data_IF_031495766793
#
_entry.id   IF_031495766793
#
_cell.length_a   1.000
_cell.length_b   1.000
_cell.length_c   1.000
_cell.angle_alpha   90.00
_cell.angle_beta   90.00
_cell.angle_gamma   90.00
#
_symmetry.space_group_name_H-M   'P 1'
#
loop_
_entity.id
_entity.type
_entity.pdbx_description
1 polymer ?
#
# COMPACT_ATOMS: atom_id res chain seq x y z
N UNK A 1 -18.66 -4.78 29.10
CA UNK A 1 -17.35 -5.57 28.27
C UNK A 1 -17.72 -4.58 26.89
N UNK A 2 -15.87 -4.53 26.79
CA UNK A 2 -15.79 -3.67 25.19
C UNK A 2 -16.03 -5.30 23.94
N UNK A 3 -16.57 -4.71 22.75
CA UNK A 3 -16.60 -5.43 21.84
C UNK A 3 -15.51 -5.95 21.29
N UNK A 4 -15.19 -7.12 21.42
CA UNK A 4 -13.92 -8.13 21.40
C UNK A 4 -14.10 -8.00 19.32
N UNK A 5 -12.99 -7.73 19.07
CA UNK A 5 -12.79 -8.32 17.35
C UNK A 5 -11.99 -8.72 16.92
N UNK A 6 -11.43 -9.59 15.32
CA UNK A 6 -10.73 -9.60 15.33
C UNK A 6 -10.60 -11.05 13.99
N UNK A 7 -9.61 -11.35 13.26
CA UNK A 7 -9.61 -13.21 12.76
C UNK A 7 -10.59 -14.08 13.26
N UNK A 8 -11.28 -14.54 12.62
CA UNK A 8 -12.19 -15.76 12.56
C UNK A 8 -13.18 -15.67 13.92
N UNK A 9 -13.56 -14.03 13.79
CA UNK A 9 -14.87 -13.94 14.56
C UNK A 9 -16.00 -13.99 13.69
N UNK A 10 -17.20 -14.77 14.07
CA UNK A 10 -18.61 -14.94 13.41
C UNK A 10 -19.24 -13.59 12.92
N UNK A 11 -19.35 -13.73 11.65
CA UNK A 11 -20.09 -12.55 11.31
C UNK A 11 -21.41 -12.97 11.51
N UNK A 12 -22.53 -11.81 11.83
CA UNK A 12 -24.29 -11.85 11.98
C UNK A 12 -24.15 -12.60 13.27
N UNK A 13 -23.44 -12.65 14.49
CA UNK A 13 -23.73 -12.90 15.32
C UNK A 13 -23.41 -12.08 16.33
N UNK A 14 -22.42 -12.05 17.20
CA UNK A 14 -21.63 -11.19 18.54
C UNK A 14 -20.71 -9.98 17.96
N UNK A 15 -20.44 -9.77 17.14
CA UNK A 15 -19.20 -8.88 16.22
C UNK A 15 -19.72 -8.31 15.42
N UNK A 16 -20.00 -6.61 15.25
CA UNK A 16 -20.66 -6.05 14.65
C UNK A 16 -18.98 -5.95 13.81
N UNK A 17 -18.40 -5.92 14.25
CA UNK A 17 -16.90 -5.55 13.42
C UNK A 17 -16.73 -6.79 12.45
N UNK A 18 -17.24 -7.90 12.70
CA UNK A 18 -17.05 -9.35 11.99
C UNK A 18 -18.14 -9.07 10.76
N UNK A 19 -19.40 -8.33 11.14
CA UNK A 19 -20.54 -8.28 10.30
C UNK A 19 -20.46 -7.57 9.26
N UNK A 20 -19.63 -6.08 9.45
CA UNK A 20 -19.57 -5.08 8.60
C UNK A 20 -18.80 -5.72 7.85
N UNK A 21 -17.37 -6.47 8.01
CA UNK A 21 -16.15 -6.65 7.20
C UNK A 21 -16.60 -7.67 6.17
N UNK A 22 -17.68 -9.16 6.78
CA UNK A 22 -18.35 -9.49 6.19
C UNK A 22 -18.94 -9.20 5.25
N UNK A 23 -19.95 -8.49 5.17
CA UNK A 23 -20.91 -7.43 4.20
C UNK A 23 -20.14 -7.20 3.24
N UNK A 24 -19.69 -6.09 3.67
CA UNK A 24 -18.77 -5.36 3.14
C UNK A 24 -17.75 -6.20 2.00
N UNK A 25 -16.87 -6.53 2.01
CA UNK A 25 -16.07 -7.61 1.62
C UNK A 25 -17.14 -8.52 0.22
N UNK A 26 -18.25 -8.86 0.40
CA UNK A 26 -19.07 -9.07 -0.37
C UNK A 26 -20.37 -8.43 -0.94
N UNK A 27 -19.86 -7.07 -0.79
CA UNK A 27 -21.10 -5.94 -1.16
C UNK A 27 -22.21 -6.08 -1.12
N UNK A 28 -22.09 -7.01 0.37
CA UNK A 28 -23.54 -7.10 0.80
C UNK A 28 -24.20 -5.50 1.87
N UNK A 29 -25.44 -5.24 1.46
CA UNK A 29 -25.61 -4.44 2.71
C UNK A 29 -25.72 -4.18 3.87
N UNK A 30 -25.39 -3.39 4.61
CA UNK A 30 -24.91 -3.21 5.81
C UNK A 30 -26.07 -2.37 6.15
N UNK A 31 -26.63 -2.68 7.70
CA UNK A 31 -27.35 -2.48 8.32
C UNK A 31 -27.06 -1.65 9.62
N UNK A 32 -26.98 -0.23 10.04
CA UNK A 32 -26.94 1.07 11.04
C UNK A 32 -27.85 1.44 11.33
N UNK A 33 -28.20 0.61 12.73
CA UNK A 33 -29.26 1.12 13.91
C UNK A 33 -29.29 2.37 14.26
N UNK A 34 -28.02 2.84 14.53
CA UNK A 34 -27.27 4.32 14.92
C UNK A 34 -26.40 4.67 14.44
N UNK A 35 -26.19 5.79 13.70
CA UNK A 35 -25.01 6.00 12.97
C UNK A 35 -23.67 6.49 14.72
N UNK A 36 -24.85 7.26 15.40
CA UNK A 36 -23.83 7.76 16.44
C UNK A 36 -23.66 7.26 17.55
N UNK A 37 -24.48 5.79 17.45
CA UNK A 37 -24.28 5.49 19.09
C UNK A 37 -22.54 4.85 18.85
N UNK A 38 -21.57 5.12 20.08
CA UNK A 38 -20.35 4.56 20.47
C UNK A 38 -20.13 3.84 21.01
N UNK A 39 -19.18 2.47 19.95
CA UNK A 39 -18.88 1.36 20.29
C UNK A 39 -17.39 1.46 21.05
N UNK A 40 -16.92 0.61 21.85
CA UNK A 40 -15.97 0.37 23.20
C UNK A 40 -14.94 -0.67 22.24
N UNK A 41 -13.95 -1.34 21.78
CA UNK A 41 -13.59 -1.78 20.86
C UNK A 41 -11.90 -2.36 21.53
N UNK A 42 -11.73 -3.70 21.46
CA UNK A 42 -10.91 -4.46 22.16
C UNK A 42 -10.52 -5.51 20.94
N UNK A 43 -9.16 -5.26 20.43
CA UNK A 43 -8.56 -6.29 19.43
C UNK A 43 -8.14 -7.57 20.49
N UNK A 44 -8.63 -9.06 19.30
CA UNK A 44 -8.27 -10.36 19.77
C UNK A 44 -6.79 -10.44 20.30
N UNK A 45 -5.97 -9.84 19.33
CA UNK A 45 -4.48 -10.17 19.30
C UNK A 45 -4.42 -9.50 20.91
N UNK A 46 -4.65 -8.17 21.29
CA UNK A 46 -4.13 -7.58 22.66
C UNK A 46 -4.95 -7.97 23.86
N UNK A 47 -6.30 -8.42 23.96
CA UNK A 47 -7.18 -9.29 24.27
C UNK A 47 -6.03 -10.58 24.73
N UNK A 48 -5.71 -11.65 24.06
CA UNK A 48 -4.55 -12.53 24.60
C UNK A 48 -3.19 -12.10 25.14
N UNK A 49 -3.08 -10.90 24.63
CA UNK A 49 -1.81 -10.68 25.79
C UNK A 49 -2.33 -10.14 26.88
N UNK A 50 -3.38 -9.48 27.19
CA UNK A 50 -3.67 -8.89 28.71
C UNK A 50 -4.24 -10.23 29.20
N UNK A 51 -4.89 -11.34 28.37
CA UNK A 51 -5.16 -12.53 29.67
C UNK A 51 -3.50 -13.35 29.92
N UNK A 52 -2.46 -13.29 28.45
CA UNK A 52 -1.31 -14.15 29.62
C UNK A 52 -0.97 -13.44 30.62
N UNK A 53 -0.67 -11.96 30.67
CA UNK A 53 0.02 -11.26 31.97
C UNK A 53 -1.28 -11.58 32.76
N UNK A 54 -2.50 -11.75 32.80
CA UNK A 54 -3.03 -11.73 34.23
C UNK A 54 -2.92 -13.61 34.58
N UNK A 55 -2.90 -14.37 33.77
CA UNK A 55 -2.60 -15.84 34.18
C UNK A 55 -1.31 -16.26 34.98
N UNK A 56 -0.70 -15.13 34.71
CA UNK A 56 0.95 -14.96 35.57
C UNK A 56 0.93 -14.81 36.84
N UNK A 57 0.09 -13.59 36.85
CA UNK A 57 -0.39 -12.63 38.27
C UNK A 57 -1.50 -13.62 38.99
N UNK A 58 -2.40 -14.28 39.03
CA UNK A 58 -2.98 -15.13 39.55
C UNK A 58 -4.54 -14.50 39.14
N UNK A 59 -5.45 -15.33 38.57
CA UNK A 59 -6.61 -14.47 37.85
C UNK A 59 -7.52 -14.05 39.35
N UNK A 60 -8.10 -12.94 39.38
CA UNK A 60 -9.00 -12.47 40.65
C UNK A 60 -10.17 -11.39 39.95
N UNK A 61 -11.28 -11.16 40.18
CA UNK A 61 -11.99 -10.35 39.61
C UNK A 61 -11.66 -9.16 39.36
N UNK A 62 -10.75 -8.37 40.18
CA UNK A 62 -10.48 -6.94 39.62
C UNK A 62 -9.75 -6.91 38.45
N UNK A 63 -8.86 -7.98 37.98
CA UNK A 63 -8.13 -8.16 36.90
C UNK A 63 -9.01 -8.10 35.65
N UNK A 64 -10.57 -8.74 35.66
CA UNK A 64 -11.13 -8.50 34.58
C UNK A 64 -11.94 -7.20 34.19
N UNK A 65 -11.87 -6.57 35.05
CA UNK A 65 -12.15 -5.30 35.52
C UNK A 65 -11.65 -4.61 34.45
N UNK A 66 -10.66 -4.59 34.14
CA UNK A 66 -9.20 -4.01 33.87
C UNK A 66 -9.31 -3.81 32.56
N UNK A 67 -10.10 -4.74 31.84
CA UNK A 67 -9.92 -4.90 30.43
C UNK A 67 -10.67 -3.80 29.72
N UNK A 68 -10.24 -2.87 29.99
CA UNK A 68 -10.49 -1.68 29.30
C UNK A 68 -10.52 -1.57 27.78
N UNK A 69 -11.74 -1.54 26.70
CA UNK A 69 -11.16 -0.83 25.34
C UNK A 69 -9.60 -0.12 25.00
N UNK A 70 -9.13 -0.45 23.79
CA UNK A 70 -8.21 0.10 23.53
C UNK A 70 -8.63 1.43 22.25
N UNK A 71 -9.83 1.16 22.07
CA UNK A 71 -10.66 2.00 20.90
C UNK A 71 -11.69 2.55 21.08
N UNK A 72 -12.22 3.68 20.92
CA UNK A 72 -13.75 3.88 20.62
C UNK A 72 -14.21 4.91 19.52
N UNK A 73 -15.43 4.23 18.50
CA UNK A 73 -15.42 4.62 17.81
C UNK A 73 -17.52 4.92 17.34
N UNK A 74 -17.76 5.43 16.31
CA UNK A 74 -19.55 5.76 16.58
C UNK A 74 -19.56 4.77 15.24
N UNK A 75 -20.75 4.62 15.13
CA UNK A 75 -20.52 2.81 13.92
C UNK A 75 -20.53 4.09 12.81
N UNK A 76 -20.89 5.02 12.60
CA UNK A 76 -21.13 5.10 10.92
C UNK A 76 -19.26 5.32 11.02
N UNK A 77 -18.53 6.08 11.76
CA UNK A 77 -17.15 5.87 11.71
C UNK A 77 -16.42 4.29 11.73
N UNK A 78 -16.73 3.53 12.27
CA UNK A 78 -16.58 2.01 12.12
C UNK A 78 -17.13 1.80 10.84
N UNK A 79 -18.41 2.11 10.15
CA UNK A 79 -18.58 1.79 8.74
C UNK A 79 -17.46 2.52 7.74
N UNK A 80 -17.35 3.47 7.56
CA UNK A 80 -16.51 4.51 6.93
C UNK A 80 -15.26 3.93 6.78
N UNK A 81 -14.56 3.23 8.22
CA UNK A 81 -13.64 3.23 7.77
C UNK A 81 -13.12 1.80 6.92
N UNK A 82 -14.09 0.90 7.55
CA UNK A 82 -13.65 -0.66 6.65
C UNK A 82 -14.49 -0.60 5.43
N UNK A 83 -15.37 0.61 4.61
CA UNK A 83 -15.68 0.91 3.17
C UNK A 83 -14.58 1.36 2.48
N UNK A 84 -14.00 2.29 3.00
CA UNK A 84 -13.05 2.87 2.78
C UNK A 84 -11.98 1.81 2.40
N UNK A 85 -11.57 0.74 3.28
CA UNK A 85 -10.79 -0.33 2.92
C UNK A 85 -11.14 -1.40 1.09
N UNK A 86 -12.46 -1.30 1.09
CA UNK A 86 -13.08 -1.56 -0.16
C UNK A 86 -12.70 -0.67 -1.08
N UNK A 87 -12.86 0.36 -1.25
CA UNK A 87 -12.81 1.68 -1.93
C UNK A 87 -11.31 1.39 -2.65
N UNK A 88 -10.39 1.67 -1.21
CA UNK A 88 -9.38 1.68 -1.85
C UNK A 88 -8.50 0.34 -2.57
N UNK A 89 -8.99 -0.96 -1.79
CA UNK A 89 -8.65 -1.78 -2.61
C UNK A 89 -8.91 -1.89 -4.29
N UNK A 90 -10.14 -1.72 -4.25
CA UNK A 90 -10.88 -1.22 -5.97
C UNK A 90 -9.95 -0.59 -6.73
N UNK A 91 -9.53 0.63 -5.56
CA UNK A 91 -8.68 1.80 -6.57
C UNK A 91 -7.33 1.35 -6.64
N UNK A 92 -6.87 0.50 -5.98
CA UNK A 92 -5.17 0.15 -6.01
C UNK A 92 -4.51 1.07 -5.43
N UNK A 93 -5.02 1.36 -4.54
CA UNK A 93 -4.31 2.71 -3.34
C UNK A 93 -4.23 2.06 -1.81
N UNK A 94 -2.97 2.56 -0.94
CA UNK A 94 -3.08 1.70 -0.07
C UNK A 94 -3.29 2.67 0.75
N UNK A 95 -4.30 2.92 1.62
CA UNK A 95 -4.60 3.67 2.76
C UNK A 95 -3.82 3.85 4.16
N UNK A 96 -3.80 4.74 5.28
CA UNK A 96 -3.56 4.30 6.15
C UNK A 96 -3.34 3.28 7.04
N UNK A 97 -3.08 1.99 6.80
CA UNK A 97 -2.81 1.26 7.70
C UNK A 97 -2.22 0.49 7.86
N UNK A 98 -1.11 1.00 8.51
CA UNK A 98 0.72 0.97 9.39
C UNK A 98 0.12 0.49 10.90
N UNK A 99 -0.45 1.49 11.83
CA UNK A 99 -0.58 1.76 13.16
C UNK A 99 -2.05 2.02 13.71
N UNK A 100 -2.07 1.64 14.56
CA UNK A 100 -3.06 1.93 15.52
C UNK A 100 -4.52 0.81 15.35
N UNK A 101 -6.01 1.30 15.07
CA UNK A 101 -6.93 1.13 14.98
C UNK A 101 -7.37 0.55 13.90
N UNK A 102 -6.45 1.53 12.53
CA UNK A 102 -6.65 1.13 11.33
C UNK A 102 -5.92 -0.07 10.70
N UNK A 103 -5.13 -0.15 11.44
CA UNK A 103 -4.47 -1.61 11.11
C UNK A 103 -4.74 -3.01 11.94
N UNK A 104 -5.79 -2.73 12.65
CA UNK A 104 -6.33 -3.79 13.44
C UNK A 104 -7.40 -4.34 12.63
N UNK A 105 -8.62 -3.35 11.98
CA UNK A 105 -9.65 -3.42 11.49
C UNK A 105 -9.44 -3.56 9.72
N UNK A 106 -8.09 -3.29 9.49
CA UNK A 106 -7.97 -3.66 7.66
C UNK A 106 -7.08 -4.81 8.18
N UNK A 107 -6.23 -5.75 8.83
CA UNK A 107 -5.75 -7.03 9.38
C UNK A 107 -7.82 -7.62 9.63
N UNK A 108 -8.85 -7.54 10.12
CA UNK A 108 -9.64 -8.33 9.97
C UNK A 108 -10.67 -7.71 9.07
N UNK A 109 -10.35 -7.33 8.07
CA UNK A 109 -11.04 -7.28 6.99
C UNK A 109 -10.64 -7.94 5.65
N UNK A 110 -9.33 -8.23 6.04
CA UNK A 110 -8.78 -8.70 5.12
C UNK A 110 -8.73 -10.26 5.29
N UNK A 111 -9.08 -10.87 6.65
CA UNK A 111 -9.44 -12.10 7.14
C UNK A 111 -10.93 -12.47 6.53
N UNK A 112 -11.60 -11.62 6.30
CA UNK A 112 -13.33 -11.66 5.61
C UNK A 112 -13.29 -11.81 4.19
N UNK A 113 -12.33 -11.56 3.11
CA UNK A 113 -12.16 -11.85 1.83
C UNK A 113 -12.66 -12.68 1.55
N UNK A 114 -13.62 -13.07 0.73
CA UNK A 114 -14.20 -14.31 -0.12
C UNK A 114 -12.53 -14.99 -1.02
N UNK A 115 -12.67 -16.02 -1.21
CA UNK A 115 -11.04 -16.71 -2.06
C UNK A 115 -11.40 -15.90 -3.48
N UNK A 116 -12.07 -15.52 -4.32
CA UNK A 116 -12.25 -14.94 -5.44
C UNK A 116 -11.51 -13.32 -5.60
N UNK A 117 -11.81 -12.92 -4.28
CA UNK A 117 -11.48 -11.56 -3.86
C UNK A 117 -9.76 -11.57 -3.44
N UNK A 118 -9.05 -12.56 -3.04
CA UNK A 118 -7.57 -12.47 -2.65
C UNK A 118 -6.73 -11.84 -3.49
N UNK A 119 -6.66 -12.07 -4.53
CA UNK A 119 -5.96 -11.86 -5.89
C UNK A 119 -6.93 -10.70 -6.86
N UNK A 120 -6.00 -9.75 -7.40
CA UNK A 120 -6.28 -9.22 -8.44
C UNK A 120 -5.59 -8.81 -9.50
N UNK A 121 -5.50 -8.03 -10.43
CA UNK A 121 -4.59 -7.66 -11.57
C UNK A 121 -4.41 -6.47 -11.21
N UNK A 122 -3.10 -6.53 -11.53
CA UNK A 122 -3.13 -4.78 -11.90
C UNK A 122 -2.51 -4.86 -14.25
N UNK A 123 -2.72 -3.64 -14.20
CA UNK A 123 -2.62 -3.36 -15.69
C UNK A 123 -1.24 -3.11 -16.48
N UNK A 124 -1.24 -4.01 -17.23
CA UNK A 124 0.30 -4.01 -18.04
C UNK A 124 0.18 -2.92 -18.96
N UNK A 125 0.92 -1.95 -19.13
CA UNK A 125 0.69 -1.04 -20.44
C UNK A 125 1.97 -1.64 -21.55
N UNK A 126 1.82 -1.86 -22.34
CA UNK A 126 2.75 -2.38 -23.18
C UNK A 126 2.77 -1.19 -24.37
N UNK A 127 4.60 -1.37 -24.84
CA UNK A 127 5.03 -0.84 -26.05
C UNK A 127 6.00 -1.21 -26.95
N UNK A 128 6.84 -0.82 -27.65
CA UNK A 128 8.00 -1.31 -28.75
C UNK A 128 8.98 -1.43 -27.59
N UNK A 129 9.34 -1.18 -26.78
CA UNK A 129 10.60 -0.76 -25.61
C UNK A 129 10.52 -1.85 -24.46
N UNK A 130 9.25 -2.60 -24.34
CA UNK A 130 8.63 -3.01 -23.18
C UNK A 130 7.38 -3.38 -22.95
N UNK A 131 7.44 -3.32 -21.37
CA UNK A 131 6.07 -2.61 -20.67
C UNK A 131 6.24 -2.08 -19.09
N UNK A 132 4.88 -1.46 -18.84
CA UNK A 132 4.91 -0.92 -17.79
C UNK A 132 3.91 -1.26 -16.84
N UNK A 133 3.98 -1.32 -15.36
CA UNK A 133 3.04 -1.42 -14.53
C UNK A 133 3.07 -0.61 -13.00
N UNK A 134 2.16 -0.52 -12.47
CA UNK A 134 1.97 0.30 -11.12
C UNK A 134 0.99 -1.23 -10.67
N UNK A 135 2.17 -1.01 -9.30
CA UNK A 135 2.37 -2.67 -8.26
C UNK A 135 1.26 -1.55 -6.92
N UNK A 136 1.97 -0.12 -6.37
CA UNK A 136 1.77 0.14 -5.25
C UNK A 136 1.26 1.56 -5.38
N UNK A 137 0.25 2.20 -4.69
CA UNK A 137 0.13 3.59 -4.73
C UNK A 137 -0.53 4.21 -3.40
N UNK A 138 0.05 5.21 -2.76
CA UNK A 138 -0.50 5.59 -1.93
C UNK A 138 -0.20 7.38 -1.72
N UNK A 139 -1.15 8.11 -1.15
CA UNK A 139 -1.26 9.33 -1.37
C UNK A 139 -0.23 10.09 -0.56
N UNK A 140 0.12 9.59 0.61
CA UNK A 140 1.14 9.93 1.12
C UNK A 140 2.34 10.16 0.73
N UNK A 141 2.51 8.52 0.34
CA UNK A 141 4.20 7.82 0.56
C UNK A 141 4.03 7.94 -1.04
N UNK A 142 3.32 8.61 -2.31
CA UNK A 142 3.65 8.07 -3.69
C UNK A 142 3.25 6.66 -4.43
N UNK A 143 3.65 6.23 -5.16
CA UNK A 143 3.76 4.81 -6.19
C UNK A 143 5.04 4.53 -6.06
N UNK A 144 4.35 2.65 -6.03
CA UNK A 144 5.92 2.05 -6.61
C UNK A 144 5.28 1.20 -7.98
N UNK A 145 6.14 0.77 -8.95
CA UNK A 145 5.77 0.31 -10.03
C UNK A 145 7.02 -0.23 -10.66
N UNK A 146 6.95 -1.06 -11.57
CA UNK A 146 8.17 -1.87 -12.32
C UNK A 146 7.76 -1.61 -13.46
N UNK A 147 8.89 -1.82 -14.33
CA UNK A 147 8.63 -1.88 -16.40
C UNK A 147 10.17 -2.61 -16.39
N UNK A 148 9.50 -3.15 -17.75
CA UNK A 148 10.54 -4.47 -18.23
C UNK A 148 10.84 -3.39 -19.37
N UNK A 149 12.31 -3.22 -19.72
CA UNK A 149 12.74 -2.69 -20.81
C UNK A 149 13.48 -4.15 -22.02
N UNK A 150 13.06 -4.23 -22.92
CA UNK A 150 13.60 -5.08 -23.90
C UNK A 150 14.99 -4.82 -24.34
N UNK A 151 16.28 -5.52 -24.72
CA UNK A 151 17.59 -5.47 -24.63
C UNK A 151 17.46 -4.48 -26.17
N UNK A 152 18.26 -3.23 -25.53
CA UNK A 152 19.11 -2.28 -26.45
C UNK A 152 17.69 -0.84 -26.10
N UNK A 153 16.85 -1.17 -25.44
CA UNK A 153 15.49 0.14 -25.25
C UNK A 153 16.00 0.82 -24.17
N UNK A 154 15.53 2.16 -24.52
CA UNK A 154 15.69 3.12 -23.56
C UNK A 154 13.96 3.35 -23.15
N UNK A 155 14.22 3.75 -22.16
CA UNK A 155 13.68 4.55 -20.74
C UNK A 155 13.74 6.01 -20.25
N UNK A 156 12.40 7.06 -20.09
CA UNK A 156 12.47 7.85 -19.89
C UNK A 156 12.62 9.11 -20.89
N UNK A 157 14.27 9.93 -21.07
CA UNK A 157 14.25 11.18 -21.73
C UNK A 157 13.00 12.34 -21.47
N UNK A 158 12.91 12.45 -19.93
CA UNK A 158 12.45 14.06 -19.30
C UNK A 158 12.78 13.89 -18.27
N UNK A 159 12.45 15.24 -17.46
CA UNK A 159 12.94 15.65 -16.55
C UNK A 159 11.82 16.18 -15.60
N UNK A 160 11.65 16.34 -14.35
CA UNK A 160 10.63 16.90 -13.15
C UNK A 160 10.95 18.01 -12.51
N UNK A 161 10.02 18.50 -11.90
CA UNK A 161 10.47 19.64 -11.36
C UNK A 161 10.04 19.48 -9.79
N UNK A 162 9.52 18.44 -9.61
CA UNK A 162 9.85 17.95 -8.46
C UNK A 162 9.19 16.77 -7.83
N UNK A 163 9.26 15.78 -8.67
CA UNK A 163 8.97 14.34 -9.05
C UNK A 163 10.19 13.74 -8.46
N UNK A 164 10.31 13.08 -7.48
CA UNK A 164 12.07 12.11 -7.30
C UNK A 164 11.65 10.91 -7.67
N UNK A 165 12.52 10.52 -8.24
CA UNK A 165 12.24 8.73 -8.37
C UNK A 165 13.16 8.04 -8.01
N UNK A 166 13.35 7.04 -7.37
CA UNK A 166 14.36 5.85 -7.26
C UNK A 166 14.39 4.17 -8.12
N UNK A 167 15.22 4.15 -8.71
CA UNK A 167 15.64 3.21 -9.93
C UNK A 167 16.22 1.88 -9.04
N UNK A 168 15.92 1.35 -8.99
CA UNK A 168 16.48 -0.41 -8.88
C UNK A 168 16.69 -1.62 -9.81
N UNK A 169 17.66 -1.51 -10.30
CA UNK A 169 17.66 -3.03 -11.61
C UNK A 169 17.37 -4.24 -10.25
N UNK A 170 16.38 -5.10 -10.91
CA UNK A 170 16.36 -6.40 -10.36
C UNK A 170 16.53 -7.12 -10.92
N UNK A 171 16.96 -7.36 -12.05
CA UNK A 171 17.08 -8.04 -13.34
C UNK A 171 17.76 -7.25 -14.28
N UNK A 172 19.19 -7.73 -14.87
CA UNK A 172 19.98 -7.39 -16.03
C UNK A 172 20.62 -6.41 -16.21
N UNK A 173 21.57 -5.48 -17.03
CA UNK A 173 22.32 -4.71 -16.91
C UNK A 173 21.91 -3.42 -17.16
N UNK A 174 22.03 -2.21 -16.91
CA UNK A 174 21.81 -1.10 -17.63
C UNK A 174 22.73 0.32 -17.19
N UNK A 175 22.95 1.25 -18.07
CA UNK A 175 23.12 2.68 -17.66
C UNK A 175 22.09 3.48 -17.76
N UNK A 176 22.12 4.09 -16.40
CA UNK A 176 21.01 5.50 -15.97
C UNK A 176 22.38 6.64 -15.86
N UNK A 177 21.59 7.90 -16.90
CA UNK A 177 21.76 9.18 -17.52
C UNK A 177 21.31 10.07 -16.82
N UNK A 178 21.75 11.39 -16.46
CA UNK A 178 21.27 11.99 -16.33
C UNK A 178 21.98 13.46 -16.44
N UNK A 179 21.38 14.71 -17.48
CA UNK A 179 22.06 15.34 -17.70
C UNK A 179 21.25 17.20 -17.07
N UNK A 180 22.33 18.13 -16.74
CA UNK A 180 21.53 18.96 -15.71
C UNK A 180 20.95 19.87 -17.37
N UNK A 181 19.80 20.68 -17.02
CA UNK A 181 19.19 21.30 -17.71
C UNK A 181 19.64 22.61 -18.72
N UNK A 182 20.52 22.69 -17.22
CA UNK A 182 20.92 24.49 -16.75
C UNK A 182 22.34 24.16 -17.45
N UNK A 183 23.41 23.19 -16.81
CA UNK A 183 24.58 23.41 -17.17
C UNK A 183 24.97 22.60 -18.13
N UNK A 184 24.23 21.79 -18.70
CA UNK A 184 24.36 20.88 -19.28
C UNK A 184 25.50 19.10 -19.29
N UNK A 185 26.03 19.98 -17.72
CA UNK A 185 26.76 18.42 -16.75
C UNK A 185 25.73 17.29 -17.05
N UNK A 186 26.39 16.35 -17.35
CA UNK A 186 26.15 14.41 -17.58
C UNK A 186 26.63 13.70 -16.18
N UNK A 187 26.04 13.16 -15.91
CA UNK A 187 25.93 11.95 -14.88
C UNK A 187 25.89 10.71 -15.61
N UNK A 188 26.39 9.24 -15.05
CA UNK A 188 26.23 8.14 -15.54
C UNK A 188 26.45 7.43 -14.88
N UNK A 189 25.67 5.97 -14.59
CA UNK A 189 25.85 5.25 -13.66
C UNK A 189 25.16 3.97 -14.13
N UNK A 190 26.57 2.99 -13.86
CA UNK A 190 26.56 1.77 -14.02
C UNK A 190 25.46 0.77 -13.22
N UNK A 191 24.34 0.14 -14.28
CA UNK A 191 23.75 -0.68 -12.82
C UNK A 191 23.62 -1.79 -13.13
N UNK A 192 23.36 -3.09 -12.16
CA UNK A 192 22.80 -4.56 -12.29
C UNK A 192 22.44 -4.66 -11.17
N UNK A 193 21.94 -6.18 -11.44
CA UNK A 193 21.19 -7.28 -10.15
C UNK A 193 22.07 -7.74 -9.39
N UNK A 194 23.57 -7.57 -9.85
CA UNK A 194 24.33 -8.29 -8.81
C UNK A 194 24.81 -7.15 -7.10
N UNK A 195 25.13 -5.92 -7.96
CA UNK A 195 25.20 -4.50 -6.88
C UNK A 195 24.44 -4.04 -6.35
N UNK A 196 22.74 -3.93 -6.75
CA UNK A 196 21.28 -3.69 -6.31
C UNK A 196 21.58 -2.43 -5.57
N UNK A 197 22.38 -1.15 -6.67
CA UNK A 197 22.30 0.14 -6.38
C UNK A 197 21.05 0.63 -6.86
N UNK A 198 20.59 1.54 -6.14
CA UNK A 198 19.72 2.24 -5.96
C UNK A 198 20.43 4.09 -6.86
N UNK A 199 19.66 4.20 -7.70
CA UNK A 199 19.93 6.17 -8.30
C UNK A 199 18.67 6.72 -8.10
N UNK A 200 18.90 7.57 -8.03
CA UNK A 200 17.48 8.86 -7.57
C UNK A 200 17.81 9.52 -8.85
N UNK A 201 16.34 10.23 -9.25
CA UNK A 201 16.64 11.16 -10.40
C UNK A 201 16.74 12.79 -9.44
N UNK A 202 17.28 13.47 -9.91
CA UNK A 202 17.26 15.08 -9.56
C UNK A 202 16.50 15.72 -10.47
N UNK A 203 15.28 16.56 -9.68
CA UNK A 203 14.81 17.59 -10.16
C UNK A 203 15.47 18.30 -10.92
N UNK A 204 14.95 18.68 -12.34
CA UNK A 204 15.83 20.23 -12.92
C UNK A 204 17.18 18.97 -14.44
N UNK A 205 16.98 17.81 -13.95
CA UNK A 205 17.86 16.95 -14.49
C UNK A 205 17.37 16.32 -15.80
N UNK A 206 17.45 16.03 -16.54
CA UNK A 206 16.59 14.91 -17.67
C UNK A 206 17.31 13.77 -17.67
N UNK A 207 16.32 12.75 -17.19
CA UNK A 207 16.90 11.28 -17.41
C UNK A 207 16.46 10.19 -18.18
N UNK A 208 17.31 9.18 -18.41
CA UNK A 208 16.69 8.04 -19.12
C UNK A 208 17.68 6.95 -18.64
N UNK A 209 17.39 5.75 -18.29
CA UNK A 209 17.67 4.49 -18.39
C UNK A 209 17.92 3.65 -19.57
N UNK A 210 19.09 3.18 -19.85
CA UNK A 210 19.27 2.21 -21.23
C UNK A 210 19.40 0.74 -20.59
N UNK A 211 19.39 -0.42 -21.65
CA UNK A 211 19.45 -1.91 -21.28
C UNK A 211 20.92 -2.04 -22.34
N UNK A 212 21.56 -2.15 -21.50
CA UNK A 212 23.33 -2.39 -22.02
C UNK A 212 23.09 -4.18 -21.89
N UNK A 213 22.10 -4.81 -21.24
CA UNK A 213 22.74 -6.44 -21.34
C UNK A 213 21.89 -7.07 -22.29
N UNK A 214 22.08 -8.43 -22.73
CA UNK A 214 21.83 -9.32 -23.70
C UNK A 214 20.26 -9.95 -23.67
N UNK A 215 19.66 -9.47 -22.20
CA UNK A 215 18.23 -9.89 -22.13
C UNK A 215 17.37 -8.66 -21.32
N UNK A 216 16.09 -8.78 -21.56
CA UNK A 216 15.12 -8.12 -20.80
C UNK A 216 15.39 -7.44 -19.22
N UNK A 217 15.68 -5.66 -18.79
CA UNK A 217 15.68 -5.44 -18.37
C UNK A 217 14.53 -5.11 -17.42
N UNK A 218 14.82 -5.33 -15.80
CA UNK A 218 13.61 -5.06 -14.94
C UNK A 218 14.08 -4.27 -13.99
N UNK A 219 13.44 -3.17 -14.02
CA UNK A 219 13.44 -2.33 -13.21
C UNK A 219 12.61 -1.79 -12.36
N UNK A 220 12.45 -1.69 -10.86
CA UNK A 220 11.57 -1.45 -10.10
C UNK A 220 12.09 -0.15 -9.84
N UNK A 221 11.08 0.66 -9.64
CA UNK A 221 10.72 2.06 -9.65
C UNK A 221 9.30 2.74 -8.61
N UNK A 222 10.12 3.31 -7.61
CA UNK A 222 9.25 4.13 -6.98
C UNK A 222 9.40 5.82 -7.42
N UNK A 223 7.94 6.27 -7.22
CA UNK A 223 8.00 7.94 -6.71
C UNK A 223 7.34 8.70 -5.90
N UNK A 224 7.79 10.04 -5.78
CA UNK A 224 7.37 10.15 -4.39
C UNK A 224 5.54 11.17 -4.27
N UNK A 225 4.94 10.75 -5.67
CA UNK A 225 3.88 11.37 -6.30
C UNK A 225 3.18 9.87 -6.84
N UNK A 226 1.81 10.37 -6.96
CA UNK A 226 0.80 9.07 -7.33
C UNK A 226 1.09 10.24 -9.21
N UNK A 227 1.21 9.17 -9.87
CA UNK A 227 1.20 10.10 -11.86
C UNK A 227 -0.28 10.22 -11.91
N UNK A 228 -0.64 11.66 -11.99
CA UNK A 228 -1.45 12.12 -12.86
C UNK A 228 -1.36 12.64 -13.72
N UNK A 229 -2.14 11.97 -15.64
CA UNK A 229 -2.43 12.50 -16.58
C UNK A 229 -3.15 13.78 -16.75
N UNK A 230 -3.35 14.73 -15.67
CA UNK A 230 -4.19 15.78 -16.06
C UNK A 230 -2.80 16.88 -15.60
N UNK A 231 -2.10 16.72 -14.85
CA UNK A 231 -0.85 17.20 -14.15
C UNK A 231 0.48 16.90 -14.00
N UNK A 232 0.57 16.22 -15.61
CA UNK A 232 2.18 15.15 -15.14
C UNK A 232 3.28 16.21 -15.04
N UNK A 233 4.06 15.82 -13.90
CA UNK A 233 5.01 16.56 -13.59
C UNK A 233 6.56 15.53 -14.40
N UNK A 234 6.10 15.74 -16.09
CA UNK A 234 6.98 14.96 -16.64
C UNK A 234 7.13 15.84 -17.86
N UNK A 235 8.58 16.33 -18.31
CA UNK A 235 8.52 17.56 -19.39
C UNK A 235 9.65 16.41 -20.56
N UNK A 236 9.34 16.68 -21.36
CA UNK A 236 10.08 16.22 -22.85
C UNK A 236 11.33 17.45 -22.67
N UNK A 237 12.36 16.97 -23.66
CA UNK A 237 13.18 18.23 -24.35
C UNK A 237 13.67 17.94 -25.74
#
# INVERSE_FOLDING_TARGET
>A
MPNIFGKWSRPNYNSVVATFCHNIARNKKVYISDPNSIISLLYIDDLVVKLKEYTKMGLNKKIIDRLKANDKITLQQLYNKINDFQINRTKKIIGKISRGLNKKLYSTYISFLPKNKITYNIEKKNDSRGSFAEFYKNNDTGQVSFFIAKKGKIRGHHFHHSKVEKFLVVQGKAIFNMFDISTKKKLSFKLDDKTLKVVESIPGYQHYIKNVGNSDLVVLLWSNEIFDAKKPDTYKI
#
